data_IF_139596052223
#
_entry.id   IF_139596052223
#
_cell.length_a   1.000
_cell.length_b   1.000
_cell.length_c   1.000
_cell.angle_alpha   90.00
_cell.angle_beta   90.00
_cell.angle_gamma   90.00
#
_symmetry.space_group_name_H-M   'P 1'
#
loop_
_entity.id
_entity.type
_entity.pdbx_description
1 polymer ?
#
# COMPACT_ATOMS: atom_id res chain seq x y z
N UNK A 1 12.76 -2.02 -7.56
CA UNK A 1 11.57 -1.69 -6.39
C UNK A 1 10.29 -1.80 -6.90
N UNK A 2 9.97 -1.22 -7.90
CA UNK A 2 8.50 -1.57 -8.85
C UNK A 2 8.38 -2.58 -9.11
N UNK A 3 9.54 -3.63 -9.81
CA UNK A 3 8.82 -5.50 -10.39
C UNK A 3 8.68 -5.51 -9.16
N UNK A 4 9.14 -5.82 -7.99
CA UNK A 4 9.26 -6.54 -6.87
C UNK A 4 7.64 -6.32 -6.19
N UNK A 5 7.53 -4.95 -6.35
CA UNK A 5 5.47 -4.72 -5.60
C UNK A 5 4.59 -5.26 -6.97
N UNK A 6 4.81 -5.20 -7.84
CA UNK A 6 4.26 -5.59 -9.21
C UNK A 6 4.25 -7.42 -9.16
N UNK A 7 4.91 -7.94 -9.04
CA UNK A 7 5.69 -9.42 -8.71
C UNK A 7 4.58 -9.60 -7.58
N UNK A 8 4.97 -9.38 -6.44
CA UNK A 8 4.23 -9.64 -5.33
C UNK A 8 2.30 -9.75 -5.34
N UNK A 9 2.11 -8.39 -5.96
CA UNK A 9 0.79 -8.19 -6.38
C UNK A 9 0.12 -9.27 -7.09
N UNK A 10 0.88 -9.90 -8.20
CA UNK A 10 0.24 -10.31 -8.56
C UNK A 10 0.66 -11.99 -8.46
N UNK A 11 1.19 -12.23 -7.67
CA UNK A 11 1.71 -13.51 -6.62
C UNK A 11 0.17 -13.84 -5.95
N UNK A 12 -0.29 -12.72 -4.79
CA UNK A 12 -1.17 -12.37 -4.04
C UNK A 12 -2.67 -12.54 -4.30
N UNK A 13 -2.82 -11.92 -5.85
CA UNK A 13 -4.01 -12.23 -6.84
C UNK A 13 -3.93 -13.28 -6.97
N UNK A 14 -3.33 -14.40 -7.74
CA UNK A 14 -3.37 -15.64 -7.71
C UNK A 14 -3.91 -16.65 -6.76
N UNK A 15 -3.30 -16.15 -6.30
CA UNK A 15 -3.12 -17.07 -4.58
C UNK A 15 -4.80 -17.02 -4.00
N UNK A 16 -4.86 -15.77 -4.36
CA UNK A 16 -6.57 -15.60 -3.50
C UNK A 16 -7.96 -15.68 -4.04
N UNK A 17 -7.35 -15.84 -5.84
CA UNK A 17 -8.36 -16.03 -7.05
C UNK A 17 -9.42 -17.15 -6.32
N UNK A 18 -10.75 -16.94 -7.27
CA UNK A 18 -11.70 -17.89 -6.82
C UNK A 18 -12.10 -18.17 -5.58
N UNK A 19 -12.26 -17.29 -4.77
CA UNK A 19 -13.14 -17.35 -3.15
C UNK A 19 -12.88 -16.05 -3.37
N UNK A 20 -14.44 -15.30 -2.64
CA UNK A 20 -14.55 -14.61 -2.11
C UNK A 20 -13.45 -13.70 -0.74
N UNK A 21 -12.06 -13.03 -0.67
CA UNK A 21 -11.37 -12.87 0.65
C UNK A 21 -11.54 -11.95 0.81
N UNK A 22 -11.50 -10.81 2.21
CA UNK A 22 -12.12 -9.38 2.45
C UNK A 22 -10.21 -9.01 2.19
N UNK A 23 -10.57 -7.56 1.75
CA UNK A 23 -9.43 -6.95 1.55
C UNK A 23 -8.21 -6.76 2.44
N UNK A 24 -8.61 -6.71 3.72
CA UNK A 24 -7.59 -7.43 4.78
C UNK A 24 -6.46 -8.27 4.23
N UNK A 25 -7.72 -9.58 3.83
CA UNK A 25 -6.59 -10.95 3.77
C UNK A 25 -5.48 -10.23 2.46
N UNK A 26 -5.59 -10.07 1.49
CA UNK A 26 -5.09 -9.36 0.23
C UNK A 26 -3.91 -8.75 1.03
N UNK A 27 -3.90 -7.37 1.56
CA UNK A 27 -2.96 -7.08 2.62
C UNK A 27 -2.01 -8.04 2.99
N UNK A 28 -2.47 -8.81 4.06
CA UNK A 28 -1.41 -9.49 5.07
C UNK A 28 -0.50 -10.09 4.40
N UNK A 29 -1.07 -10.60 2.80
CA UNK A 29 -0.62 -11.91 2.44
C UNK A 29 0.54 -11.24 1.48
N UNK A 30 0.02 -10.23 0.98
CA UNK A 30 1.19 -9.19 -0.04
C UNK A 30 2.17 -8.67 1.18
N UNK A 31 1.88 -8.09 2.28
CA UNK A 31 2.82 -7.96 3.12
C UNK A 31 3.46 -9.01 3.45
N UNK A 32 3.28 -10.08 3.50
CA UNK A 32 4.67 -11.65 3.69
C UNK A 32 5.28 -11.56 2.24
N UNK A 33 4.74 -11.41 1.66
CA UNK A 33 5.54 -11.88 0.04
C UNK A 33 6.65 -10.54 0.00
N UNK A 34 6.02 -9.41 0.01
CA UNK A 34 7.04 -8.54 0.37
C UNK A 34 8.07 -8.34 1.43
N UNK A 35 8.19 -9.29 2.80
CA UNK A 35 8.91 -9.05 3.26
C UNK A 35 9.42 -10.48 3.22
N UNK A 36 9.43 -11.49 2.78
CA UNK A 36 9.66 -12.59 2.11
C UNK A 36 11.05 -12.48 1.16
N UNK A 37 10.87 -11.00 0.51
CA UNK A 37 11.88 -10.08 -0.37
C UNK A 37 12.69 -9.72 0.51
N UNK A 38 12.96 -10.02 1.96
CA UNK A 38 13.89 -9.29 2.74
C UNK A 38 13.60 -8.08 3.00
N UNK A 39 12.38 -6.66 2.42
CA UNK A 39 12.36 -5.81 2.96
C UNK A 39 11.53 -5.45 4.31
N UNK A 40 11.62 -4.69 4.77
CA UNK A 40 10.71 -3.37 5.71
C UNK A 40 9.59 -2.87 6.01
N UNK A 41 8.70 -4.13 5.74
CA UNK A 41 7.12 -3.64 5.55
C UNK A 41 6.40 -3.80 7.43
N UNK A 42 5.46 -2.41 7.12
CA UNK A 42 4.44 -2.25 7.87
C UNK A 42 3.20 -2.37 7.77
N UNK A 43 2.04 -2.51 8.40
CA UNK A 43 0.75 -3.09 7.94
C UNK A 43 -0.22 -1.43 8.65
N UNK A 44 -1.12 -0.99 8.44
CA UNK A 44 -1.95 0.06 9.01
C UNK A 44 -1.40 1.10 9.88
N UNK A 45 -0.45 1.79 8.86
CA UNK A 45 0.52 2.72 9.66
C UNK A 45 -0.65 4.21 9.61
N UNK A 46 -0.79 4.57 10.68
CA UNK A 46 -1.34 5.65 11.38
C UNK A 46 -0.64 7.11 10.42
N UNK A 47 -1.38 7.80 10.08
CA UNK A 47 -1.23 8.91 8.81
C UNK A 47 -1.68 10.16 9.24
N UNK A 48 -1.42 11.30 10.39
CA UNK A 48 -2.01 12.46 10.79
C UNK A 48 -1.98 13.28 9.98
N UNK A 49 -3.19 13.88 9.53
CA UNK A 49 -3.48 14.86 9.16
C UNK A 49 -3.18 16.66 10.17
N UNK A 50 -2.50 17.17 9.76
CA UNK A 50 -1.95 17.92 10.76
C UNK A 50 -1.89 19.66 9.99
N UNK A 51 -2.42 20.91 10.17
CA UNK A 51 -2.72 21.84 9.24
C UNK A 51 -1.80 22.72 10.85
N UNK A 52 -0.96 23.84 10.26
CA UNK A 52 -0.19 24.81 11.39
C UNK A 52 -0.44 24.13 12.95
N UNK A 53 0.09 22.91 12.69
CA UNK A 53 0.30 22.14 14.38
C UNK A 53 -0.45 21.78 14.46
N UNK A 54 -1.97 22.07 14.04
CA UNK A 54 -3.05 20.96 15.02
C UNK A 54 -3.38 19.92 13.90
N UNK A 55 -4.06 19.21 14.99
CA UNK A 55 -4.20 17.73 14.26
C UNK A 55 -5.88 17.68 14.13
N UNK A 56 -6.09 17.31 12.99
CA UNK A 56 -7.84 17.52 12.49
C UNK A 56 -7.96 16.16 12.04
N UNK A 57 -7.19 14.95 12.30
CA UNK A 57 -7.78 13.76 11.80
C UNK A 57 -6.35 12.92 11.15
N UNK A 58 -7.24 11.68 10.74
CA UNK A 58 -5.95 10.76 10.68
C UNK A 58 -6.43 9.67 9.57
N UNK A 59 -5.14 9.05 8.93
CA UNK A 59 -5.99 7.98 7.97
C UNK A 59 -4.97 6.84 8.23
N UNK A 60 -5.00 5.64 7.70
CA UNK A 60 -4.05 5.12 7.54
C UNK A 60 -3.65 4.47 5.97
N UNK A 61 -2.40 4.12 6.12
CA UNK A 61 -1.57 3.75 4.62
C UNK A 61 -2.05 2.16 5.02
N UNK A 62 -1.97 1.30 4.24
CA UNK A 62 -2.35 0.09 3.94
C UNK A 62 -0.93 -1.13 4.22
N UNK A 63 -0.06 -0.49 3.13
CA UNK A 63 0.95 -1.07 3.81
C UNK A 63 2.06 0.16 3.28
N UNK A 64 3.54 -0.04 4.55
CA UNK A 64 4.60 1.06 3.93
C UNK A 64 6.08 -0.04 4.33
N UNK A 65 6.58 0.43 2.83
CA UNK A 65 7.95 -0.34 2.93
C UNK A 65 8.93 0.65 3.25
N UNK A 66 9.72 0.30 4.06
CA UNK A 66 10.91 1.29 4.65
C UNK A 66 12.23 1.01 3.74
N UNK A 67 12.54 2.28 3.46
CA UNK A 67 14.06 1.36 2.55
C UNK A 67 15.33 2.66 3.56
N UNK A 68 16.18 2.37 3.10
CA UNK A 68 17.35 3.24 3.53
C UNK A 68 17.05 4.81 3.00
N UNK A 69 16.75 5.12 1.84
CA UNK A 69 15.92 6.75 1.21
C UNK A 69 15.05 6.92 1.70
N UNK A 70 13.94 6.16 2.43
CA UNK A 70 12.75 6.40 3.01
C UNK A 70 11.63 5.37 2.56
N UNK A 71 10.46 6.17 2.63
CA UNK A 71 9.25 5.45 2.77
C UNK A 71 8.55 5.29 1.48
N UNK A 72 7.83 3.61 0.66
CA UNK A 72 6.95 3.70 -0.35
C UNK A 72 6.00 3.12 0.44
N UNK A 73 4.68 3.74 -0.09
CA UNK A 73 3.47 3.88 0.43
C UNK A 73 2.16 2.57 -0.66
N UNK A 74 1.75 1.96 0.10
CA UNK A 74 0.95 1.14 -1.13
C UNK A 74 -0.37 1.36 -0.55
N UNK A 75 -1.46 1.52 -1.52
CA UNK A 75 -3.21 1.98 -1.15
C UNK A 75 -3.80 0.39 -1.52
N UNK A 76 -4.26 0.19 -1.05
CA UNK A 76 -5.19 -1.34 -1.70
C UNK A 76 -6.92 -1.42 -1.67
N UNK A 77 -7.08 -1.49 -2.91
CA UNK A 77 -8.43 -2.01 -2.86
C UNK A 77 -8.94 -3.35 -3.77
N UNK A 78 -9.96 -4.00 -3.41
CA UNK A 78 -10.85 -5.33 -3.71
C UNK A 78 -11.60 -4.64 -5.26
N UNK A 79 -11.59 -3.30 -5.71
CA UNK A 79 -12.77 -3.35 -6.63
C UNK A 79 -12.12 -2.50 -7.56
N UNK A 80 -12.94 -1.67 -8.64
CA UNK A 80 -12.14 -1.26 -9.48
C UNK A 80 -12.07 0.66 -9.25
N UNK A 81 -11.88 1.05 -7.95
CA UNK A 81 -12.26 2.25 -7.26
C UNK A 81 -10.84 2.87 -7.31
N UNK A 82 -10.94 4.20 -7.91
CA UNK A 82 -9.07 4.80 -8.85
C UNK A 82 -8.92 5.44 -7.02
N UNK A 83 -7.90 5.23 -5.86
CA UNK A 83 -7.78 5.12 -4.89
C UNK A 83 -6.17 6.19 -4.92
N UNK A 84 -6.23 6.79 -5.99
CA UNK A 84 -4.77 7.66 -6.43
C UNK A 84 -4.66 9.04 -5.78
N UNK A 85 -6.04 9.63 -5.26
CA UNK A 85 -6.15 10.87 -4.81
C UNK A 85 -5.46 10.70 -3.11
N UNK A 86 -6.49 9.61 -2.54
CA UNK A 86 -5.92 8.95 -1.06
C UNK A 86 -4.70 8.64 -0.78
N UNK A 87 -4.02 8.02 -1.80
CA UNK A 87 -2.50 7.48 -1.73
C UNK A 87 -1.79 9.08 -2.06
N UNK A 88 -1.81 10.18 -2.90
CA UNK A 88 -1.45 11.12 -2.67
C UNK A 88 -1.40 12.00 -1.54
N UNK A 89 -2.58 12.02 -1.03
CA UNK A 89 -2.86 12.74 0.84
C UNK A 89 -2.41 12.03 1.54
N UNK A 90 -1.99 10.88 1.31
CA UNK A 90 -0.99 10.36 2.66
C UNK A 90 0.56 10.07 2.56
N UNK A 91 0.74 10.54 1.02
CA UNK A 91 2.27 10.61 1.11
C UNK A 91 2.60 12.22 1.54
N UNK A 92 1.60 13.30 0.75
CA UNK A 92 1.67 14.58 1.39
C UNK A 92 1.87 14.83 3.44
N UNK A 93 0.90 13.59 3.69
CA UNK A 93 0.61 13.92 4.97
C UNK A 93 2.04 13.04 5.66
N UNK A 94 2.58 12.37 4.85
CA UNK A 94 3.86 11.42 5.42
C UNK A 94 5.12 12.15 6.39
N UNK A 95 4.82 11.91 7.71
CA UNK A 95 5.62 12.40 8.97
C UNK A 95 6.77 11.95 9.25
N UNK A 96 7.15 10.45 9.43
CA UNK A 96 8.03 9.81 9.68
C UNK A 96 9.62 9.30 9.31
N UNK A 97 9.37 9.57 7.61
CA UNK A 97 10.59 9.88 6.98
C UNK A 97 10.29 10.53 5.68
N UNK A 98 11.38 10.57 4.86
CA UNK A 98 11.08 10.80 3.71
C UNK A 98 9.54 10.05 2.82
N UNK A 99 8.96 9.97 2.03
CA UNK A 99 8.01 9.65 1.27
C UNK A 99 9.01 9.51 0.21
N UNK A 100 9.49 8.42 -0.65
CA UNK A 100 9.63 8.00 -2.31
C UNK A 100 8.52 8.55 -3.10
N UNK A 101 7.63 7.81 -2.64
CA UNK A 101 6.48 7.63 -3.47
C UNK A 101 5.41 6.50 -3.01
N UNK A 102 4.65 6.04 -4.12
CA UNK A 102 3.65 4.25 -3.49
C UNK A 102 3.03 4.23 -4.81
N UNK A 103 2.55 3.41 -4.55
CA UNK A 103 1.52 2.75 -5.94
C UNK A 103 -0.07 2.14 -4.78
N UNK A 104 -1.00 2.61 -5.92
CA UNK A 104 -2.19 1.88 -5.71
C UNK A 104 -2.36 0.50 -6.41
N UNK A 105 -2.85 -0.54 -5.62
CA UNK A 105 -3.02 -1.85 -6.46
C UNK A 105 -4.31 -2.51 -5.86
N UNK A 106 -4.89 -2.46 -7.28
CA UNK A 106 -6.70 -2.73 -7.26
C UNK A 106 -6.46 -4.31 -7.44
N UNK A 107 -6.56 -5.24 -6.67
CA UNK A 107 -7.31 -6.29 -6.93
C UNK A 107 -8.61 -6.54 -7.56
N UNK A 108 -9.03 -7.47 -8.94
CA UNK A 108 -10.44 -7.49 -9.37
C UNK A 108 -10.16 -8.61 -10.28
N UNK A 109 -10.96 -9.66 -10.05
CA UNK A 109 -11.06 -10.92 -10.01
C UNK A 109 -9.66 -11.52 -10.22
N UNK A 110 -9.09 -12.06 -11.07
CA UNK A 110 -7.15 -12.80 -11.57
C UNK A 110 -6.44 -11.66 -11.74
N UNK A 111 -6.64 -10.49 -11.82
CA UNK A 111 -5.70 -9.86 -11.79
C UNK A 111 -5.19 -8.48 -10.68
N UNK A 112 -3.98 -8.05 -10.76
CA UNK A 112 -3.57 -6.94 -10.49
C UNK A 112 -3.56 -5.96 -11.21
N UNK A 113 -3.88 -4.69 -10.71
CA UNK A 113 -3.59 -3.12 -11.16
C UNK A 113 -2.47 -2.32 -10.39
N UNK A 114 -1.50 -2.77 -10.48
CA UNK A 114 -0.78 -1.83 -9.96
C UNK A 114 -0.27 -0.13 -10.88
N UNK A 115 -0.48 0.65 -10.08
CA UNK A 115 -0.36 1.81 -10.55
C UNK A 115 0.40 2.99 -10.11
N UNK A 116 2.11 3.32 -9.91
CA UNK A 116 2.84 3.62 -9.40
C UNK A 116 2.40 5.36 -9.72
N UNK A 117 2.66 6.16 -8.40
CA UNK A 117 2.62 7.63 -8.09
C UNK A 117 3.75 8.29 -8.02
#
# INVERSE_FOLDING_TARGET
MDAIIAKAAQETCEMLSGVDYLECNFRTLLARLLRAQKLEVYEEIVIPYIIDKIPFGHGYADIVILTPDGAILLELKTTKKDCTRQLQKYIRNWKYTKALGGATINFVGDESKVKFV
#
